data_IF_255485618532
#
_entry.id   IF_255485618532
#
_cell.length_a   1.000
_cell.length_b   1.000
_cell.length_c   1.000
_cell.angle_alpha   90.00
_cell.angle_beta   90.00
_cell.angle_gamma   90.00
#
_symmetry.space_group_name_H-M   'P 1'
#
loop_
_entity.id
_entity.type
_entity.pdbx_description
1 polymer ?
#
# COMPACT_ATOMS: atom_id res chain seq x y z
N UNK A 1 11.47 8.03 5.06
CA UNK A 1 10.61 7.36 5.93
C UNK A 1 9.27 6.71 5.21
N UNK A 2 8.36 5.88 6.32
CA UNK A 2 7.16 5.95 5.62
C UNK A 2 6.49 7.68 5.89
N UNK A 3 5.62 7.69 5.11
CA UNK A 3 5.15 9.31 4.49
C UNK A 3 5.56 10.01 4.49
N UNK A 4 7.19 9.87 4.03
CA UNK A 4 7.84 10.73 2.80
C UNK A 4 7.30 10.73 1.51
N UNK A 5 7.82 12.46 1.11
CA UNK A 5 7.01 12.69 -0.34
C UNK A 5 8.15 12.67 -1.32
N UNK A 6 8.21 11.71 -2.42
CA UNK A 6 9.16 11.72 -3.20
C UNK A 6 8.82 12.65 -4.50
N UNK A 7 9.59 13.59 -5.29
CA UNK A 7 9.86 14.35 -6.12
C UNK A 7 10.60 13.18 -7.39
N UNK A 8 9.90 12.66 -8.49
CA UNK A 8 11.33 12.01 -9.33
C UNK A 8 11.55 12.79 -10.93
N UNK A 9 12.12 12.93 -11.35
CA UNK A 9 12.77 13.27 -12.38
C UNK A 9 13.81 12.44 -13.19
N UNK A 10 13.41 12.76 -14.64
CA UNK A 10 13.74 11.95 -16.00
C UNK A 10 14.74 12.51 -16.63
N UNK A 11 15.61 11.95 -17.14
CA UNK A 11 16.29 12.55 -18.50
C UNK A 11 16.90 11.53 -19.56
N UNK A 12 16.68 12.11 -20.74
CA UNK A 12 17.03 10.93 -21.87
C UNK A 12 19.00 11.18 -22.10
N UNK A 13 19.59 10.21 -22.19
CA UNK A 13 20.76 10.10 -22.19
C UNK A 13 21.45 9.48 -23.32
N UNK A 14 22.23 9.86 -24.34
CA UNK A 14 22.45 9.45 -25.49
C UNK A 14 24.28 10.22 -25.62
N UNK A 15 24.73 9.27 -26.95
CA UNK A 15 26.50 9.74 -27.17
C UNK A 15 26.55 11.08 -27.04
N UNK A 16 25.80 11.99 -26.87
CA UNK A 16 25.71 13.34 -27.15
C UNK A 16 25.47 14.12 -25.91
N UNK A 17 24.68 13.39 -25.11
CA UNK A 17 24.64 13.87 -23.27
C UNK A 17 23.34 13.94 -23.17
N UNK A 18 23.39 14.56 -21.94
CA UNK A 18 21.87 14.39 -21.52
C UNK A 18 21.14 15.21 -21.68
N UNK A 19 19.52 14.84 -21.83
CA UNK A 19 18.51 16.14 -22.16
C UNK A 19 18.10 16.63 -20.30
N UNK A 20 17.70 17.52 -20.88
CA UNK A 20 16.25 18.60 -19.46
C UNK A 20 15.94 17.11 -19.06
N UNK A 21 16.25 17.32 -17.80
CA UNK A 21 15.33 16.14 -16.75
C UNK A 21 13.85 16.93 -16.93
N UNK A 22 12.76 16.31 -16.92
CA UNK A 22 11.29 16.55 -16.85
C UNK A 22 11.22 16.05 -15.01
N UNK A 23 10.48 16.77 -14.54
CA UNK A 23 10.04 16.11 -13.18
C UNK A 23 8.60 16.17 -13.07
N UNK A 24 8.54 15.16 -12.06
CA UNK A 24 7.04 14.73 -11.88
C UNK A 24 6.08 15.95 -11.47
N UNK A 25 4.84 16.02 -11.97
CA UNK A 25 4.05 17.06 -11.44
C UNK A 25 3.87 17.69 -9.95
N UNK A 26 3.77 16.51 -9.31
CA UNK A 26 3.08 16.34 -8.11
C UNK A 26 4.25 15.35 -7.53
N UNK A 27 4.50 15.21 -5.90
CA UNK A 27 5.38 14.62 -4.89
C UNK A 27 4.39 13.46 -4.95
N UNK A 28 5.26 12.22 -4.90
CA UNK A 28 4.51 10.98 -4.93
C UNK A 28 4.77 10.71 -3.47
N UNK A 29 3.98 10.27 -2.51
CA UNK A 29 4.14 9.27 -1.26
C UNK A 29 4.71 7.75 -1.49
N UNK A 30 5.96 7.54 -1.17
CA UNK A 30 5.97 6.34 -0.93
C UNK A 30 4.83 5.59 -0.02
N UNK A 31 4.43 4.35 -0.38
CA UNK A 31 3.56 3.19 0.37
C UNK A 31 3.74 2.10 -0.24
N UNK A 32 4.13 1.33 1.62
CA UNK A 32 4.04 -0.07 0.59
C UNK A 32 3.15 -0.48 -0.13
N UNK A 33 3.45 -1.55 -1.11
CA UNK A 33 2.59 -2.24 -1.78
C UNK A 33 1.87 -2.96 -0.95
N UNK A 34 1.97 -3.65 0.00
CA UNK A 34 0.95 -4.09 1.11
C UNK A 34 0.83 -3.38 1.96
N UNK A 35 -0.51 -2.83 2.37
CA UNK A 35 -1.19 -2.59 3.56
C UNK A 35 -1.82 -3.49 4.01
N UNK A 36 -1.74 -3.87 5.87
CA UNK A 36 -2.22 -4.10 6.63
C UNK A 36 -3.56 -4.79 5.63
N UNK A 37 -3.91 -6.19 5.83
CA UNK A 37 -4.72 -6.68 5.29
C UNK A 37 -6.06 -6.59 6.13
N UNK A 38 -7.06 -6.30 5.31
CA UNK A 38 -8.12 -5.72 6.51
C UNK A 38 -9.19 -6.43 7.26
N UNK A 39 -9.71 -6.31 8.13
CA UNK A 39 -9.90 -7.28 9.07
C UNK A 39 -11.23 -8.59 8.64
N UNK A 40 -11.29 -9.18 9.28
CA UNK A 40 -11.83 -10.71 8.67
C UNK A 40 -13.80 -9.90 8.00
N UNK A 41 -14.11 -10.36 6.85
CA UNK A 41 -15.64 -9.78 6.75
C UNK A 41 -16.65 -10.92 7.17
N UNK A 42 -17.79 -10.53 7.14
CA UNK A 42 -18.65 -11.57 7.42
C UNK A 42 -18.49 -12.83 8.81
N UNK A 43 -17.88 -11.67 9.84
CA UNK A 43 -17.43 -12.95 11.01
C UNK A 43 -19.07 -13.35 11.37
N UNK A 44 -19.36 -14.76 11.81
CA UNK A 44 -20.38 -15.13 12.19
C UNK A 44 -20.13 -16.14 13.34
N UNK A 45 -20.73 -15.82 14.39
CA UNK A 45 -21.20 -17.09 15.24
C UNK A 45 -20.90 -18.55 15.15
N UNK A 46 -20.22 -19.02 15.41
CA UNK A 46 -20.87 -20.26 14.92
C UNK A 46 -20.80 -21.41 16.57
N UNK A 47 -20.32 -20.63 17.53
CA UNK A 47 -20.55 -21.74 18.82
C UNK A 47 -20.89 -20.67 20.12
N UNK A 48 -21.53 -20.65 21.47
CA UNK A 48 -21.65 -19.93 22.32
C UNK A 48 -21.89 -20.48 23.70
N UNK A 49 -20.58 -20.45 24.23
CA UNK A 49 -20.98 -20.65 25.94
C UNK A 49 -21.52 -19.79 26.75
N UNK A 50 -21.36 -19.91 28.07
CA UNK A 50 -21.69 -18.71 29.15
C UNK A 50 -20.33 -18.27 29.59
N UNK A 51 -18.87 -18.67 28.61
CA UNK A 51 -17.98 -17.87 28.91
C UNK A 51 -16.54 -17.82 27.50
N UNK A 52 -17.81 -18.28 26.84
CA UNK A 52 -16.94 -18.06 25.00
C UNK A 52 -17.39 -18.11 24.56
N UNK A 53 -17.15 -17.25 22.82
CA UNK A 53 -17.56 -17.21 21.96
C UNK A 53 -17.10 -17.90 20.74
N UNK A 54 -17.22 -18.84 19.45
CA UNK A 54 -16.14 -19.24 18.71
C UNK A 54 -16.68 -18.75 17.62
N UNK A 55 -16.68 -17.49 16.85
CA UNK A 55 -16.27 -17.41 15.59
C UNK A 55 -15.65 -17.55 14.67
N UNK A 56 -16.60 -17.67 13.44
CA UNK A 56 -15.66 -17.97 11.94
C UNK A 56 -16.14 -16.78 11.18
N UNK A 57 -15.18 -17.05 10.00
CA UNK A 57 -14.96 -15.78 8.85
C UNK A 57 -14.38 -16.48 7.26
N UNK A 58 -14.97 -15.76 6.10
CA UNK A 58 -14.18 -16.42 5.23
C UNK A 58 -12.33 -15.78 5.27
N UNK A 59 -12.08 -16.93 4.46
CA UNK A 59 -10.90 -16.48 3.86
C UNK A 59 -10.29 -14.80 3.27
N UNK A 60 -10.10 -13.86 3.42
CA UNK A 60 -9.23 -12.50 2.75
C UNK A 60 -9.56 -12.90 1.26
#
# INVERSE_FOLDING_TARGET
>A
TEGSEYKFRVSAENVYGQSHPLESEKPIIAKNPFTAPQGPNNIDVANQTENSVTLKWNKP
#
